data_IF_611593156465
#
_entry.id   IF_611593156465
#
_cell.length_a   1.000
_cell.length_b   1.000
_cell.length_c   1.000
_cell.angle_alpha   90.00
_cell.angle_beta   90.00
_cell.angle_gamma   90.00
#
_symmetry.space_group_name_H-M   'P 1'
#
loop_
_entity.id
_entity.type
_entity.pdbx_description
1 polymer ?
#
# COMPACT_ATOMS: atom_id res chain seq x y z
N UNK A 1 3.50 18.96 30.35
CA UNK A 1 4.26 19.11 28.93
C UNK A 1 4.88 17.60 28.89
N UNK A 2 4.15 16.15 28.27
CA UNK A 2 4.53 14.99 28.15
C UNK A 2 4.05 14.34 26.92
N UNK A 3 3.33 14.80 26.04
CA UNK A 3 2.59 14.77 24.76
C UNK A 3 3.28 14.53 23.78
N UNK A 4 4.55 15.44 23.82
CA UNK A 4 5.08 15.95 22.17
C UNK A 4 6.26 14.91 21.97
N UNK A 5 7.03 13.95 23.15
CA UNK A 5 7.97 13.28 22.65
C UNK A 5 7.29 12.01 22.08
N UNK A 6 6.03 11.68 22.30
CA UNK A 6 5.88 9.98 22.18
C UNK A 6 5.10 10.09 20.07
N UNK A 7 4.88 11.35 19.67
CA UNK A 7 4.55 11.06 18.59
C UNK A 7 5.50 11.08 17.95
N UNK A 8 7.06 11.74 17.94
CA UNK A 8 8.06 11.96 17.23
C UNK A 8 9.23 10.59 17.15
N UNK A 9 8.79 9.34 17.89
CA UNK A 9 9.90 8.57 17.69
C UNK A 9 9.07 6.95 17.14
N UNK A 10 9.78 7.32 15.96
CA UNK A 10 9.90 6.31 14.82
C UNK A 10 8.55 5.79 14.29
N UNK A 11 8.61 6.28 13.61
CA UNK A 11 7.56 5.89 11.78
C UNK A 11 7.86 6.14 10.39
N UNK A 12 9.07 5.35 10.63
CA UNK A 12 9.77 5.31 9.40
C UNK A 12 8.94 5.58 7.87
N UNK A 13 9.02 6.43 7.31
CA UNK A 13 8.61 6.53 5.69
C UNK A 13 8.11 5.17 5.28
N UNK A 14 8.61 4.23 5.24
CA UNK A 14 8.46 3.03 4.95
C UNK A 14 8.10 2.39 5.12
N UNK A 15 7.62 1.99 7.13
CA UNK A 15 6.74 1.63 8.24
C UNK A 15 5.30 1.95 7.46
N UNK A 16 5.54 3.33 7.25
CA UNK A 16 4.22 3.94 6.71
C UNK A 16 3.61 3.24 5.74
N UNK A 17 4.33 3.32 4.71
CA UNK A 17 4.35 3.26 3.26
C UNK A 17 3.56 1.47 2.97
N UNK A 18 4.15 0.61 4.12
CA UNK A 18 4.15 -0.67 4.31
C UNK A 18 3.07 -1.30 5.16
N UNK A 19 2.54 -0.63 6.14
CA UNK A 19 1.98 -0.73 7.36
C UNK A 19 0.34 0.14 6.96
N UNK A 20 -0.61 0.32 6.54
CA UNK A 20 -1.68 0.90 6.69
C UNK A 20 -2.24 1.19 7.78
N UNK A 21 -2.12 -0.09 8.94
CA UNK A 21 -2.62 0.00 10.40
C UNK A 21 -2.26 1.37 11.34
N UNK A 22 -0.96 2.10 11.22
CA UNK A 22 -0.05 3.12 11.86
C UNK A 22 -1.07 4.24 11.76
N UNK A 23 -2.02 4.26 10.69
CA UNK A 23 -3.32 5.26 10.69
C UNK A 23 -4.33 5.21 11.27
N UNK A 24 -4.78 3.94 11.34
CA UNK A 24 -6.15 3.85 12.25
C UNK A 24 -6.27 4.01 13.60
N UNK A 25 -7.24 4.93 13.82
CA UNK A 25 -7.41 5.71 15.10
C UNK A 25 -7.74 4.10 15.89
N UNK A 26 -7.27 4.61 17.29
CA UNK A 26 -7.35 3.23 17.88
C UNK A 26 -8.93 3.43 18.90
N UNK A 27 -9.51 2.24 19.02
CA UNK A 27 -10.63 2.23 19.69
C UNK A 27 -10.54 2.69 21.09
N UNK A 28 -11.06 3.31 22.28
CA UNK A 28 -11.10 3.35 23.49
C UNK A 28 -11.72 2.27 24.10
N UNK A 29 -10.83 1.88 25.29
CA UNK A 29 -11.00 0.72 26.01
C UNK A 29 -12.06 1.04 26.84
N UNK A 30 -12.99 1.96 26.72
CA UNK A 30 -14.56 2.45 27.22
C UNK A 30 -15.55 2.96 26.14
N UNK A 31 -14.88 3.45 25.13
CA UNK A 31 -15.96 3.10 24.13
C UNK A 31 -17.31 2.91 23.86
N UNK A 32 -18.59 3.76 24.03
CA UNK A 32 -19.47 3.22 23.47
C UNK A 32 -19.45 2.20 22.41
N UNK A 33 -20.59 1.10 22.33
CA UNK A 33 -20.90 0.48 20.47
C UNK A 33 -21.16 1.02 19.79
N UNK A 34 -21.66 2.53 19.92
CA UNK A 34 -21.81 3.20 18.86
C UNK A 34 -20.60 4.18 18.62
N UNK A 35 -20.03 4.88 19.39
CA UNK A 35 -18.47 5.48 18.95
C UNK A 35 -17.56 4.41 18.62
N UNK A 36 -17.52 3.21 18.91
CA UNK A 36 -16.65 2.05 18.36
C UNK A 36 -16.81 1.64 17.06
N UNK A 37 -18.40 1.93 17.00
CA UNK A 37 -18.65 1.79 15.40
C UNK A 37 -18.75 2.51 14.48
N UNK A 38 -18.79 3.88 14.82
CA UNK A 38 -18.32 5.24 13.94
C UNK A 38 -16.87 4.95 14.03
N UNK A 39 -15.61 5.07 14.81
CA UNK A 39 -14.32 4.88 14.80
C UNK A 39 -13.71 3.53 13.49
N UNK A 40 -14.36 2.97 13.40
CA UNK A 40 -14.69 1.12 12.77
C UNK A 40 -15.02 1.66 11.49
N UNK A 41 -15.58 2.59 11.50
CA UNK A 41 -16.66 2.80 10.26
C UNK A 41 -15.64 3.99 9.66
N UNK A 42 -14.78 4.85 9.53
CA UNK A 42 -14.02 5.90 10.01
C UNK A 42 -12.53 5.34 9.38
N UNK A 43 -12.40 4.52 9.84
CA UNK A 43 -10.68 3.41 9.86
C UNK A 43 -10.99 2.53 8.64
N UNK A 44 -12.56 2.01 8.63
CA UNK A 44 -12.94 1.32 7.14
C UNK A 44 -12.85 1.82 5.40
N UNK A 45 -13.22 3.11 5.32
CA UNK A 45 -13.50 4.24 4.73
C UNK A 45 -11.73 4.16 4.64
N UNK A 46 -11.23 4.81 5.48
CA UNK A 46 -9.71 5.37 5.12
C UNK A 46 -8.78 4.13 4.73
N UNK A 47 -8.92 2.92 5.33
CA UNK A 47 -8.32 1.69 5.00
C UNK A 47 -8.74 1.50 3.41
N UNK A 48 -9.78 1.92 2.74
CA UNK A 48 -10.27 1.03 1.43
C UNK A 48 -9.30 2.23 0.54
N UNK A 49 -9.89 3.12 0.37
CA UNK A 49 -9.85 4.72 -0.06
C UNK A 49 -7.83 4.39 -0.49
N UNK A 50 -6.88 3.91 1.09
CA UNK A 50 -5.58 4.03 0.88
C UNK A 50 -4.83 3.34 0.04
N UNK A 51 -5.93 2.11 0.32
CA UNK A 51 -5.12 0.42 -0.27
C UNK A 51 -5.64 0.97 -1.82
N UNK A 52 -6.60 1.35 -2.11
CA UNK A 52 -7.05 1.30 -3.87
C UNK A 52 -6.08 2.18 -4.45
N UNK A 53 -5.72 3.36 -3.60
CA UNK A 53 -4.59 4.66 -4.75
C UNK A 53 -3.14 3.56 -4.92
N UNK A 54 -3.08 2.82 -3.44
CA UNK A 54 -1.84 1.91 -3.66
C UNK A 54 -1.58 0.90 -4.67
N UNK A 55 -2.60 0.28 -4.28
CA UNK A 55 -2.84 -1.03 -5.86
C UNK A 55 -3.12 -0.01 -7.05
N UNK A 56 -3.56 0.70 -7.10
CA UNK A 56 -3.86 1.75 -8.80
C UNK A 56 -2.28 2.23 -9.16
N UNK A 57 -1.63 2.40 -8.06
CA UNK A 57 -0.07 2.81 -8.27
C UNK A 57 0.84 2.40 -8.84
N UNK A 58 0.56 0.92 -8.05
CA UNK A 58 1.44 -0.18 -8.54
C UNK A 58 0.81 -1.44 -9.84
N UNK A 59 -0.13 -1.04 -9.98
CA UNK A 59 -1.21 -1.66 -10.92
C UNK A 59 -0.52 -0.73 -12.28
N UNK A 60 -0.46 0.59 -11.94
CA UNK A 60 0.14 1.76 -13.60
C UNK A 60 1.49 1.17 -13.31
N UNK A 61 2.10 1.36 -12.87
CA UNK A 61 3.91 0.89 -12.84
C UNK A 61 3.95 -0.22 -13.44
N UNK A 62 3.36 -1.16 -12.81
CA UNK A 62 3.76 -2.72 -13.53
C UNK A 62 2.60 -3.06 -15.06
N UNK A 63 2.05 -2.29 -15.61
CA UNK A 63 1.70 -1.56 -16.92
C UNK A 63 1.91 -1.19 -17.94
N UNK A 64 2.80 0.24 -17.10
CA UNK A 64 3.95 0.66 -17.76
C UNK A 64 5.02 0.12 -18.08
N UNK A 65 5.41 -0.87 -17.32
CA UNK A 65 6.88 -1.35 -17.30
C UNK A 65 6.41 -2.82 -18.43
N UNK A 66 5.25 -3.15 -18.41
CA UNK A 66 4.49 -4.07 -19.90
C UNK A 66 5.11 -3.41 -20.96
N UNK A 67 4.42 -2.53 -21.41
CA UNK A 67 4.36 -1.31 -22.28
C UNK A 67 5.72 -1.10 -22.70
N UNK A 68 6.68 -0.99 -21.48
CA UNK A 68 8.09 -0.81 -22.15
C UNK A 68 8.55 -1.99 -22.43
N UNK A 69 8.42 -3.14 -22.25
CA UNK A 69 9.12 -4.23 -22.08
C UNK A 69 8.52 -4.66 -23.55
N UNK A 70 7.71 -4.81 -23.87
CA UNK A 70 7.07 -4.79 -25.67
C UNK A 70 7.71 -3.52 -26.06
N UNK A 71 7.80 -2.58 -26.14
CA UNK A 71 8.42 -1.98 -26.91
C UNK A 71 10.49 -1.79 -26.88
N UNK A 72 10.29 -2.57 -26.13
CA UNK A 72 12.33 -2.83 -26.22
C UNK A 72 12.37 -3.98 -26.74
N UNK A 73 11.30 -4.60 -27.43
CA UNK A 73 11.95 -5.78 -28.31
C UNK A 73 12.65 -5.72 -30.12
N UNK A 74 12.41 -3.83 -30.06
CA UNK A 74 12.58 -4.00 -31.38
C UNK A 74 14.31 -4.30 -31.29
N UNK A 75 14.80 -4.37 -32.92
CA UNK A 75 16.65 -4.83 -32.71
C UNK A 75 17.07 -3.48 -32.57
N UNK A 76 16.94 -2.25 -32.48
CA UNK A 76 17.20 -1.24 -32.32
C UNK A 76 17.80 -0.88 -31.31
N UNK A 77 17.13 -1.94 -29.91
CA UNK A 77 17.04 -1.37 -28.73
C UNK A 77 18.23 -2.10 -27.81
N UNK A 78 18.94 -1.01 -27.02
CA UNK A 78 19.96 -2.12 -26.55
C UNK A 78 19.35 -3.15 -25.46
N UNK A 79 20.94 -4.48 -25.64
CA UNK A 79 19.52 -5.54 -24.87
C UNK A 79 19.51 -5.34 -23.13
N UNK A 80 20.72 -3.81 -22.62
CA UNK A 80 20.57 -3.51 -21.21
C UNK A 80 19.48 -3.09 -20.72
N UNK A 81 18.76 -2.15 -21.77
CA UNK A 81 17.06 -1.66 -22.00
C UNK A 81 16.09 -2.62 -21.39
N UNK A 82 16.01 -4.06 -22.04
CA UNK A 82 15.21 -5.02 -22.26
C UNK A 82 15.17 -5.20 -20.97
N UNK A 83 16.36 -5.72 -20.67
CA UNK A 83 16.89 -6.80 -19.25
C UNK A 83 16.51 -5.67 -18.13
N UNK A 84 16.42 -4.14 -18.03
CA UNK A 84 16.15 -3.45 -17.27
C UNK A 84 14.79 -2.68 -16.67
N UNK A 85 13.89 -3.20 -18.19
CA UNK A 85 12.64 -3.05 -18.25
C UNK A 85 11.82 -3.75 -17.88
N UNK A 86 12.64 -5.91 -17.98
CA UNK A 86 11.87 -6.72 -17.35
C UNK A 86 12.00 -6.73 -15.90
N UNK A 87 13.05 -6.67 -15.60
CA UNK A 87 13.54 -6.60 -14.33
C UNK A 87 12.48 -5.60 -13.58
N UNK A 88 12.35 -4.14 -13.80
CA UNK A 88 11.14 -3.34 -13.13
C UNK A 88 9.94 -4.06 -13.41
N UNK A 89 9.50 -4.58 -14.76
CA UNK A 89 8.11 -5.51 -14.78
C UNK A 89 7.97 -6.37 -13.49
N UNK A 90 9.05 -7.25 -13.18
CA UNK A 90 9.09 -8.25 -11.96
C UNK A 90 8.89 -7.65 -10.85
N UNK A 91 9.81 -6.30 -10.71
CA UNK A 91 9.62 -5.91 -9.01
C UNK A 91 7.88 -5.26 -9.06
N UNK A 92 7.44 -4.43 -10.11
CA UNK A 92 6.41 -3.91 -10.11
C UNK A 92 5.00 -5.29 -9.79
N UNK A 93 5.02 -6.55 -10.78
CA UNK A 93 4.51 -7.48 -10.29
C UNK A 93 4.41 -8.27 -8.69
N UNK A 94 5.56 -7.95 -8.06
CA UNK A 94 5.77 -8.22 -6.76
C UNK A 94 5.34 -6.99 -5.80
N UNK A 95 5.29 -5.93 -6.09
CA UNK A 95 5.08 -4.86 -5.42
C UNK A 95 3.46 -5.26 -5.23
N UNK A 96 2.65 -5.16 -6.45
CA UNK A 96 1.23 -5.61 -6.90
C UNK A 96 0.58 -6.32 -5.39
N UNK A 97 1.26 -7.51 -6.15
CA UNK A 97 0.75 -9.14 -5.11
C UNK A 97 0.79 -8.52 -4.04
N UNK A 98 1.84 -7.57 -3.65
CA UNK A 98 2.36 -7.68 -2.05
C UNK A 98 1.43 -6.64 -1.53
N UNK A 99 1.03 -5.35 -2.35
CA UNK A 99 -0.18 -4.65 -2.04
C UNK A 99 -1.79 -5.41 -1.99
N UNK A 100 -1.95 -6.44 -2.98
CA UNK A 100 -3.03 -7.03 -2.59
C UNK A 100 -3.24 -8.29 -1.74
N UNK A 101 -2.12 -8.40 -1.14
CA UNK A 101 -1.93 -9.45 -0.17
C UNK A 101 -2.59 -9.19 1.35
N UNK A 102 -1.68 -7.56 1.60
CA UNK A 102 -1.67 -6.66 2.69
C UNK A 102 -3.23 -6.52 2.60
N UNK A 103 -3.97 -5.78 2.11
CA UNK A 103 -5.00 -5.27 1.59
C UNK A 103 -6.58 -6.40 1.89
N UNK A 104 -6.26 -7.64 1.56
CA UNK A 104 -6.80 -8.94 1.79
C UNK A 104 -6.79 -9.43 3.46
N UNK A 105 -5.42 -9.20 3.72
CA UNK A 105 -5.18 -9.44 5.36
C UNK A 105 -5.70 -8.14 6.02
N UNK A 106 -6.03 -7.34 6.01
CA UNK A 106 -6.37 -6.01 6.63
C UNK A 106 -7.83 -5.93 6.52
N UNK A 107 -8.19 -6.17 5.47
CA UNK A 107 -9.98 -6.56 4.97
C UNK A 107 -10.62 -7.67 5.85
N UNK A 108 -9.85 -9.03 6.08
CA UNK A 108 -10.56 -10.18 7.02
C UNK A 108 -10.59 -9.56 8.28
N UNK A 109 -9.75 -8.90 9.34
CA UNK A 109 -9.25 -7.97 10.26
C UNK A 109 -10.24 -7.03 10.66
N UNK A 110 -11.05 -6.58 10.00
CA UNK A 110 -12.32 -5.55 10.04
C UNK A 110 -13.63 -6.60 9.96
N UNK A 111 -13.79 -7.59 9.38
CA UNK A 111 -14.81 -8.74 8.84
C UNK A 111 -14.66 -9.51 10.12
N UNK A 112 -13.84 -10.03 10.90
CA UNK A 112 -13.57 -10.66 12.07
C UNK A 112 -13.52 -10.28 13.18
#
# INVERSE_FOLDING_TARGET
MTVSHQLAQDTSVWRRFWSPRTFLEVVPGGATSEEAGEINYRNAVWLKTYMDIYILRWGALWALTIFLVISATGEEIPDLVYVLTLASTLVSSVGLATMILIYRRAAKAIQG
#
